data_IF_869881014856
#
_entry.id   IF_869881014856
#
_cell.length_a   1.000
_cell.length_b   1.000
_cell.length_c   1.000
_cell.angle_alpha   90.00
_cell.angle_beta   90.00
_cell.angle_gamma   90.00
#
_symmetry.space_group_name_H-M   'P 1'
#
loop_
_entity.id
_entity.type
_entity.pdbx_description
1 polymer ?
#
# COMPACT_ATOMS: atom_id res chain seq x y z
N UNK A 1 -52.51 11.44 -10.96
CA UNK A 1 -51.93 10.33 -9.82
C UNK A 1 -51.20 9.30 -10.78
N UNK A 2 -50.14 8.97 -10.76
CA UNK A 2 -49.58 7.62 -11.66
C UNK A 2 -48.74 7.45 -11.23
N UNK A 3 -48.53 5.95 -10.36
CA UNK A 3 -47.82 5.08 -10.07
C UNK A 3 -46.45 4.44 -11.58
N UNK A 4 -45.51 4.34 -11.06
CA UNK A 4 -44.68 3.75 -11.61
C UNK A 4 -43.32 3.62 -12.21
N UNK A 5 -42.09 3.74 -11.48
CA UNK A 5 -40.78 3.29 -12.07
C UNK A 5 -39.89 2.83 -10.26
N UNK A 6 -40.00 2.03 -9.77
CA UNK A 6 -39.27 0.84 -10.45
C UNK A 6 -37.29 0.95 -11.17
N UNK A 7 -36.35 1.62 -10.58
CA UNK A 7 -35.48 1.02 -10.96
C UNK A 7 -34.42 0.35 -10.15
N UNK A 8 -34.61 -1.14 -10.73
CA UNK A 8 -33.34 -2.15 -10.21
C UNK A 8 -31.86 -1.34 -10.57
N UNK A 9 -31.02 -0.83 -9.34
CA UNK A 9 -29.58 -1.33 -9.28
C UNK A 9 -29.45 -1.79 -8.30
N UNK A 10 -28.82 -3.63 -8.55
CA UNK A 10 -27.64 -3.19 -9.09
C UNK A 10 -26.69 -3.97 -8.74
N UNK A 11 -26.55 -4.97 -8.33
CA UNK A 11 -25.00 -5.90 -8.18
C UNK A 11 -23.48 -5.35 -8.45
N UNK A 12 -22.89 -4.54 -7.64
CA UNK A 12 -21.57 -4.46 -7.27
C UNK A 12 -20.77 -4.56 -6.45
N UNK A 13 -20.97 -5.64 -5.38
CA UNK A 13 -20.52 -6.62 -4.53
C UNK A 13 -19.09 -6.67 -4.69
N UNK A 14 -17.86 -5.63 -5.21
CA UNK A 14 -16.63 -6.14 -5.25
C UNK A 14 -16.14 -6.24 -3.70
N UNK A 15 -16.24 -7.93 -3.22
CA UNK A 15 -15.39 -8.16 -2.68
C UNK A 15 -13.95 -7.48 -2.54
N UNK A 16 -13.18 -6.69 -1.82
CA UNK A 16 -11.73 -7.05 -1.77
C UNK A 16 -11.69 -7.47 -0.60
N UNK A 17 -11.40 -8.70 -0.86
CA UNK A 17 -10.49 -10.02 -0.07
C UNK A 17 -9.66 -9.93 -0.87
N UNK A 18 -8.55 -8.71 -0.63
CA UNK A 18 -6.65 -8.94 -0.74
C UNK A 18 -6.15 -9.27 0.50
N UNK A 19 -5.52 -10.81 0.11
CA UNK A 19 -5.25 -11.92 1.23
C UNK A 19 -4.56 -11.29 2.45
N UNK A 20 -4.58 -11.22 3.31
CA UNK A 20 -3.20 -11.41 4.32
C UNK A 20 -2.98 -13.02 4.53
N UNK A 21 -2.67 -13.43 3.60
CA UNK A 21 -1.76 -15.12 3.92
C UNK A 21 -0.11 -15.25 4.14
N UNK A 22 -0.01 -14.39 4.56
CA UNK A 22 1.50 -14.60 5.54
C UNK A 22 1.50 -15.81 6.36
N UNK A 23 0.91 -17.20 5.94
CA UNK A 23 0.96 -18.15 7.07
C UNK A 23 2.43 -18.31 7.08
N UNK A 24 2.58 -18.17 8.56
CA UNK A 24 4.20 -19.06 9.44
C UNK A 24 3.95 -19.88 9.10
N UNK A 25 4.28 -21.19 8.87
CA UNK A 25 4.43 -22.42 9.61
C UNK A 25 5.54 -21.83 10.87
N UNK A 26 4.86 -22.52 11.70
CA UNK A 26 5.16 -22.84 13.52
C UNK A 26 6.14 -23.81 12.76
N UNK A 27 7.50 -23.17 13.52
CA UNK A 27 8.89 -24.17 13.26
C UNK A 27 8.49 -25.37 14.39
N UNK A 28 8.93 -26.78 13.55
CA UNK A 28 9.02 -27.92 13.95
C UNK A 28 9.16 -27.83 14.85
N UNK A 29 8.70 -27.73 16.27
CA UNK A 29 9.08 -28.53 18.04
C UNK A 29 9.28 -30.08 17.64
N UNK A 30 10.84 -29.85 17.77
CA UNK A 30 11.45 -31.58 17.64
C UNK A 30 10.87 -31.94 19.15
N UNK A 31 9.59 -32.53 19.09
CA UNK A 31 9.11 -33.49 20.60
C UNK A 31 10.35 -34.34 20.62
N UNK A 32 11.24 -34.14 22.05
CA UNK A 32 12.31 -35.27 22.39
C UNK A 32 11.48 -36.40 22.70
N UNK A 33 11.05 -37.44 21.95
CA UNK A 33 10.17 -38.63 22.46
C UNK A 33 11.79 -39.79 22.89
N UNK A 34 11.69 -39.50 24.53
CA UNK A 34 12.18 -40.38 24.80
C UNK A 34 11.28 -41.70 24.91
N UNK A 35 11.63 -42.53 24.31
CA UNK A 35 11.52 -44.14 24.17
C UNK A 35 12.20 -44.95 23.97
N UNK A 36 12.78 -45.35 24.97
CA UNK A 36 13.45 -46.70 24.95
C UNK A 36 12.77 -48.01 24.51
N UNK A 37 13.00 -48.32 23.50
CA UNK A 37 13.12 -50.05 23.46
C UNK A 37 13.92 -50.84 22.15
N UNK A 38 14.44 -51.62 22.74
CA UNK A 38 15.21 -52.47 21.67
C UNK A 38 14.92 -53.37 20.88
N UNK A 39 14.89 -53.47 19.66
CA UNK A 39 14.83 -54.42 18.85
C UNK A 39 15.91 -54.34 17.32
N UNK A 40 17.00 -55.65 17.69
CA UNK A 40 17.88 -56.14 16.70
C UNK A 40 16.93 -56.39 15.15
N UNK A 41 17.47 -55.66 14.12
CA UNK A 41 17.70 -56.32 12.29
C UNK A 41 18.25 -55.12 11.79
N UNK A 42 19.50 -55.85 11.10
CA UNK A 42 20.18 -55.51 9.90
C UNK A 42 19.43 -54.76 8.96
N UNK A 43 19.17 -54.49 7.98
CA UNK A 43 18.85 -53.83 6.93
C UNK A 43 19.09 -52.71 5.93
N UNK A 44 20.04 -52.79 5.65
CA UNK A 44 20.89 -51.32 5.18
C UNK A 44 20.19 -50.60 3.94
N UNK A 45 19.42 -49.79 3.82
CA UNK A 45 18.62 -49.17 2.75
C UNK A 45 18.40 -47.66 3.08
N UNK A 46 20.03 -46.79 2.88
CA UNK A 46 20.08 -45.45 3.12
C UNK A 46 18.94 -44.80 2.18
N UNK A 47 17.50 -43.85 3.02
CA UNK A 47 16.74 -43.41 1.70
C UNK A 47 17.43 -42.04 2.22
N UNK A 48 18.13 -41.32 1.33
CA UNK A 48 18.55 -40.17 0.98
C UNK A 48 17.30 -39.52 1.07
N UNK A 49 16.98 -38.53 2.17
CA UNK A 49 16.06 -37.78 2.04
C UNK A 49 16.29 -36.58 1.03
N UNK A 50 15.49 -36.85 0.01
CA UNK A 50 15.89 -35.96 -1.09
C UNK A 50 15.03 -34.14 -0.75
N UNK A 51 15.95 -33.52 -0.27
CA UNK A 51 15.65 -32.18 0.08
C UNK A 51 16.07 -31.57 -1.27
N UNK A 52 14.86 -30.82 -1.87
CA UNK A 52 14.21 -30.25 -3.24
C UNK A 52 15.20 -29.29 -3.52
N UNK A 53 16.15 -28.53 -4.48
CA UNK A 53 16.76 -27.78 -4.41
C UNK A 53 16.11 -26.17 -3.85
N UNK A 54 15.32 -26.03 -3.69
CA UNK A 54 14.36 -25.08 -2.88
C UNK A 54 14.71 -24.68 -1.49
N UNK A 55 14.80 -25.96 -0.81
CA UNK A 55 15.12 -25.70 0.57
C UNK A 55 16.82 -25.36 0.81
N UNK A 56 17.64 -25.24 -0.07
CA UNK A 56 19.48 -25.41 -0.05
C UNK A 56 19.00 -23.20 -0.19
N UNK A 57 18.24 -22.85 -1.05
CA UNK A 57 18.55 -21.44 -1.65
C UNK A 57 18.07 -20.17 -0.22
N UNK A 58 16.58 -21.36 0.30
CA UNK A 58 15.93 -20.61 1.69
C UNK A 58 17.20 -20.78 2.40
N UNK A 59 18.09 -21.86 3.01
CA UNK A 59 18.92 -21.64 3.91
C UNK A 59 19.88 -20.60 4.14
N UNK A 60 20.16 -19.99 2.81
CA UNK A 60 21.38 -18.85 3.17
C UNK A 60 20.54 -17.28 3.21
N UNK A 61 19.19 -17.23 3.18
CA UNK A 61 18.40 -15.92 3.23
C UNK A 61 18.87 -15.76 5.04
N UNK A 62 18.92 -14.31 4.78
CA UNK A 62 18.53 -13.93 6.50
C UNK A 62 17.65 -14.65 7.29
N UNK A 63 16.29 -14.78 6.58
CA UNK A 63 15.35 -15.24 7.16
C UNK A 63 15.50 -16.46 7.48
N UNK A 64 16.19 -17.41 6.35
CA UNK A 64 16.44 -18.84 6.15
C UNK A 64 17.64 -19.38 7.60
N UNK A 65 18.66 -18.32 7.91
CA UNK A 65 19.11 -18.57 8.95
C UNK A 65 18.92 -18.65 10.30
N UNK A 66 17.83 -18.07 10.31
CA UNK A 66 16.94 -17.46 11.48
C UNK A 66 15.59 -18.50 11.45
N UNK A 67 15.38 -19.31 10.73
CA UNK A 67 14.32 -20.36 10.33
C UNK A 67 12.82 -20.27 10.40
N UNK A 68 12.99 -18.87 10.21
CA UNK A 68 11.71 -17.69 9.07
C UNK A 68 11.64 -18.08 7.90
N UNK A 69 10.22 -18.24 7.33
CA UNK A 69 9.84 -18.07 6.02
C UNK A 69 8.38 -17.87 6.11
N UNK A 70 7.81 -16.77 4.98
CA UNK A 70 6.56 -16.60 4.64
C UNK A 70 6.39 -17.97 3.44
N UNK A 71 5.09 -18.16 3.32
CA UNK A 71 4.54 -18.76 2.21
C UNK A 71 5.13 -18.22 0.82
N UNK A 72 4.98 -17.23 0.58
CA UNK A 72 5.32 -16.20 -0.74
C UNK A 72 7.02 -16.34 -0.70
N UNK A 73 7.25 -17.13 -1.38
CA UNK A 73 8.91 -17.03 -1.49
C UNK A 73 9.54 -15.94 -2.06
N UNK A 74 8.79 -15.41 -3.21
CA UNK A 74 9.74 -13.80 -3.21
C UNK A 74 9.43 -12.88 -2.22
N UNK A 75 8.27 -12.76 -1.21
CA UNK A 75 8.34 -12.23 0.07
C UNK A 75 9.55 -12.46 0.40
N UNK A 76 9.98 -13.61 0.80
CA UNK A 76 10.99 -13.96 1.71
C UNK A 76 12.54 -13.72 0.92
N UNK A 77 12.65 -13.87 -0.64
CA UNK A 77 13.93 -13.05 -0.69
C UNK A 77 13.84 -11.70 -1.12
N UNK A 78 12.59 -10.83 -1.03
CA UNK A 78 12.92 -9.41 -0.65
C UNK A 78 12.89 -9.06 0.68
N UNK A 79 12.33 -9.63 1.60
CA UNK A 79 12.49 -9.30 3.14
C UNK A 79 13.98 -9.62 3.74
N UNK A 80 14.46 -10.68 2.80
CA UNK A 80 16.11 -11.00 3.18
C UNK A 80 17.25 -10.51 2.13
N UNK A 81 17.04 -9.80 1.15
CA UNK A 81 17.69 -9.10 0.51
C UNK A 81 18.12 -7.48 1.23
N UNK A 82 17.28 -7.06 2.14
CA UNK A 82 17.05 -5.66 2.73
C UNK A 82 17.17 -6.27 3.79
N UNK A 83 19.02 -5.35 4.37
CA UNK A 83 19.28 -5.99 5.67
C UNK A 83 18.36 -5.60 6.76
N UNK A 84 17.93 -4.11 6.54
CA UNK A 84 17.52 -3.88 7.85
C UNK A 84 16.09 -4.13 8.02
N UNK A 85 14.99 -4.76 7.08
CA UNK A 85 13.78 -5.64 6.73
C UNK A 85 14.20 -6.74 7.53
N UNK A 86 14.98 -7.80 7.33
CA UNK A 86 15.38 -8.75 8.04
C UNK A 86 15.78 -8.43 9.39
N UNK A 87 16.48 -7.81 9.51
CA UNK A 87 16.59 -7.58 11.17
C UNK A 87 15.76 -7.11 12.15
N UNK A 88 14.52 -6.32 10.94
CA UNK A 88 13.37 -6.05 12.09
C UNK A 88 12.14 -7.46 11.81
N UNK A 89 12.78 -8.39 10.93
CA UNK A 89 11.68 -9.38 10.93
C UNK A 89 12.15 -10.42 12.02
N UNK A 90 13.27 -10.53 12.06
CA UNK A 90 14.01 -10.93 13.34
C UNK A 90 13.33 -11.00 14.48
N UNK A 91 13.43 -9.35 15.06
CA UNK A 91 13.28 -8.80 16.08
C UNK A 91 12.25 -9.27 16.88
N UNK A 92 11.32 -8.95 15.48
CA UNK A 92 9.87 -8.99 15.84
C UNK A 92 9.74 -10.58 16.34
N UNK A 93 9.88 -11.88 15.33
CA UNK A 93 9.44 -13.05 15.56
C UNK A 93 10.13 -14.05 16.22
N UNK A 94 11.73 -13.81 16.46
CA UNK A 94 12.60 -14.41 16.99
C UNK A 94 12.60 -14.36 18.31
N UNK A 95 12.68 -13.19 18.82
CA UNK A 95 13.39 -12.38 20.10
C UNK A 95 11.85 -11.55 21.11
N UNK A 96 10.88 -11.75 20.49
CA UNK A 96 9.85 -10.82 20.95
C UNK A 96 8.39 -11.63 21.10
N UNK A 97 8.31 -12.30 22.64
CA UNK A 97 7.04 -12.55 22.64
C UNK A 97 5.90 -11.90 22.19
N UNK A 98 5.76 -10.30 22.55
CA UNK A 98 4.56 -10.08 22.24
C UNK A 98 4.36 -9.05 20.71
N UNK A 99 5.46 -8.96 19.97
CA UNK A 99 5.27 -8.84 18.74
C UNK A 99 4.79 -9.85 17.97
N UNK A 100 4.84 -10.77 18.45
CA UNK A 100 4.30 -12.53 18.10
C UNK A 100 2.84 -12.62 18.24
N UNK A 101 2.45 -12.03 19.44
CA UNK A 101 1.09 -12.34 20.25
C UNK A 101 0.16 -11.32 19.40
N UNK A 102 0.91 -10.02 19.35
CA UNK A 102 0.06 -8.78 18.38
C UNK A 102 -0.03 -9.25 16.83
N UNK A 103 0.88 -9.94 16.50
CA UNK A 103 0.87 -10.35 14.99
C UNK A 103 -0.56 -11.21 15.15
N UNK A 104 -0.43 -12.61 16.02
CA UNK A 104 -1.46 -13.03 16.17
C UNK A 104 -2.97 -12.71 16.26
N UNK A 105 -3.17 -11.62 17.15
CA UNK A 105 -4.31 -11.16 17.43
C UNK A 105 -4.43 -10.48 15.95
N UNK A 106 -3.62 -10.13 15.25
CA UNK A 106 -3.98 -9.09 13.81
C UNK A 106 -4.76 -10.20 12.83
N UNK A 107 -4.17 -11.33 13.03
CA UNK A 107 -4.88 -12.40 12.23
C UNK A 107 -6.11 -12.81 12.09
N UNK A 108 -6.09 -13.29 14.13
CA UNK A 108 -7.92 -13.21 14.70
C UNK A 108 -8.76 -11.48 14.19
N UNK A 109 -7.99 -10.64 13.64
CA UNK A 109 -9.11 -9.47 13.52
C UNK A 109 -9.71 -9.47 12.10
N UNK A 110 -8.69 -10.14 11.59
CA UNK A 110 -8.69 -10.20 9.96
C UNK A 110 -9.66 -11.14 9.52
N UNK A 111 -9.74 -12.37 10.29
CA UNK A 111 -10.21 -13.74 10.12
C UNK A 111 -11.69 -13.63 10.75
N UNK A 112 -11.67 -12.51 12.00
CA UNK A 112 -13.14 -12.87 12.80
C UNK A 112 -14.12 -12.19 11.77
N UNK A 113 -14.14 -11.85 10.58
CA UNK A 113 -15.36 -11.17 9.55
C UNK A 113 -16.44 -10.23 10.38
N UNK A 114 -15.88 -8.77 9.68
CA UNK A 114 -16.95 -8.25 10.76
C UNK A 114 -16.94 -6.62 9.49
N UNK A 115 -17.35 -5.92 9.86
CA UNK A 115 -17.18 -4.79 8.94
C UNK A 115 -16.23 -3.59 8.87
N UNK A 116 -15.55 -2.72 8.79
CA UNK A 116 -14.63 -2.02 8.33
C UNK A 116 -14.78 -1.52 10.06
N UNK A 117 -15.54 -0.78 10.56
CA UNK A 117 -15.58 -0.48 11.95
C UNK A 117 -14.93 -1.12 12.71
N UNK A 118 -15.38 -2.87 12.90
CA UNK A 118 -15.27 -4.01 13.81
C UNK A 118 -14.04 -4.81 13.85
N UNK A 119 -13.50 -4.36 12.32
CA UNK A 119 -12.09 -4.99 12.47
C UNK A 119 -11.12 -3.73 12.66
N UNK A 120 -11.22 -2.47 12.78
CA UNK A 120 -10.44 -1.26 13.34
C UNK A 120 -10.28 -1.28 15.17
N UNK A 121 -11.54 -1.52 15.11
CA UNK A 121 -11.81 -1.60 16.83
C UNK A 121 -10.90 -2.99 17.23
N UNK A 122 -10.67 -4.00 16.62
CA UNK A 122 -10.30 -5.27 17.15
C UNK A 122 -8.44 -4.67 17.16
N UNK A 123 -8.03 -4.17 15.86
CA UNK A 123 -6.72 -3.88 15.50
C UNK A 123 -6.41 -3.30 16.62
N UNK A 124 -7.58 -2.27 17.26
CA UNK A 124 -6.91 -0.95 18.00
C UNK A 124 -6.86 -1.50 19.47
N UNK A 125 -7.62 -2.49 19.97
CA UNK A 125 -7.69 -3.75 21.03
C UNK A 125 -6.55 -4.35 21.15
N UNK A 126 -5.82 -5.36 19.73
CA UNK A 126 -4.94 -6.04 20.00
C UNK A 126 -3.19 -4.96 20.26
N UNK A 127 -3.48 -3.74 19.60
CA UNK A 127 -2.19 -2.78 19.60
C UNK A 127 -2.28 -2.48 20.91
N UNK A 128 -3.55 -1.93 21.75
CA UNK A 128 -3.56 -2.10 23.23
C UNK A 128 -2.77 -2.99 24.18
N UNK A 129 -3.24 -4.09 23.92
CA UNK A 129 -2.91 -4.88 24.89
C UNK A 129 -1.94 -5.89 24.32
N UNK A 130 -0.71 -5.43 23.57
CA UNK A 130 0.13 -6.11 22.61
C UNK A 130 0.95 -4.92 23.14
N UNK A 131 1.26 -3.62 23.67
CA UNK A 131 1.60 -2.82 23.60
C UNK A 131 3.38 -2.29 23.79
N UNK A 132 3.83 -3.49 24.02
CA UNK A 132 5.38 -3.69 24.13
C UNK A 132 5.92 -4.79 22.95
N UNK A 133 5.47 -4.68 21.98
CA UNK A 133 5.50 -5.20 21.05
C UNK A 133 5.33 -4.18 19.79
N UNK A 134 4.42 -3.86 19.91
CA UNK A 134 3.98 -2.70 19.13
C UNK A 134 4.93 -1.51 18.41
N UNK A 135 5.77 -1.36 18.63
CA UNK A 135 7.47 -0.80 18.30
C UNK A 135 7.57 -1.64 17.07
N UNK A 136 8.30 -2.67 17.49
CA UNK A 136 8.95 -3.86 17.05
C UNK A 136 8.29 -4.66 15.59
N UNK A 137 6.80 -4.32 15.93
CA UNK A 137 5.46 -4.58 14.68
C UNK A 137 5.35 -3.59 13.71
N UNK A 138 5.67 -2.66 14.38
CA UNK A 138 5.50 -1.41 13.44
C UNK A 138 6.56 -1.51 12.62
N UNK A 139 8.23 -1.61 13.13
CA UNK A 139 8.64 -1.22 12.13
C UNK A 139 8.97 -2.61 10.78
N UNK A 140 8.79 -3.70 11.74
CA UNK A 140 8.36 -5.18 10.70
C UNK A 140 7.87 -4.89 9.70
N UNK A 141 5.98 -4.44 9.72
CA UNK A 141 4.63 -3.88 9.07
C UNK A 141 5.32 -2.92 8.10
N UNK A 142 6.22 -1.88 8.73
CA UNK A 142 7.06 -0.83 7.77
C UNK A 142 7.71 -1.34 6.26
N UNK A 143 8.50 -2.14 6.50
CA UNK A 143 9.39 -2.69 6.19
C UNK A 143 8.42 -3.70 5.07
N UNK A 144 7.82 -4.50 5.36
CA UNK A 144 6.90 -5.29 4.15
C UNK A 144 5.99 -4.49 3.70
N UNK A 145 5.12 -3.76 4.13
CA UNK A 145 4.68 -2.52 3.04
C UNK A 145 5.48 -1.48 2.21
N UNK A 146 6.52 -1.38 2.64
CA UNK A 146 7.59 0.03 1.87
C UNK A 146 8.57 -0.85 1.20
N UNK A 147 8.97 -2.16 1.32
CA UNK A 147 10.51 -2.92 0.66
C UNK A 147 9.54 -3.27 0.17
N UNK A 148 8.32 -4.11 0.25
CA UNK A 148 8.37 -5.06 -0.15
C UNK A 148 6.67 -5.61 -0.61
N UNK A 149 6.41 -4.61 -0.75
CA UNK A 149 4.66 -4.10 -0.84
C UNK A 149 4.34 -5.00 -2.62
N UNK A 150 4.93 -5.29 -3.20
CA UNK A 150 4.82 -6.05 -4.73
C UNK A 150 4.96 -6.74 -4.63
N UNK A 151 5.94 -7.42 -3.50
CA UNK A 151 6.20 -9.32 -3.68
C UNK A 151 5.69 -9.92 -2.19
N UNK A 152 5.17 -9.06 -1.32
CA UNK A 152 4.40 -9.87 -0.43
C UNK A 152 2.80 -9.39 -0.30
N UNK A 153 2.24 -9.46 -1.44
CA UNK A 153 0.83 -9.63 -1.59
C UNK A 153 0.22 -8.04 -1.36
N UNK A 154 0.96 -7.21 -0.75
CA UNK A 154 0.12 -5.46 -0.23
C UNK A 154 0.11 -5.28 -2.02
N UNK A 155 -0.82 -4.88 -2.54
CA UNK A 155 -1.42 -4.36 -3.93
C UNK A 155 -0.25 -3.28 -4.22
N UNK A 156 0.57 -3.86 -5.29
CA UNK A 156 1.60 -2.53 -5.56
C UNK A 156 0.58 -1.33 -5.58
N UNK A 157 0.49 -0.12 -5.75
CA UNK A 157 0.06 0.90 -6.27
C UNK A 157 -0.11 0.13 -7.67
N UNK A 158 -0.98 0.68 -8.41
CA UNK A 158 -0.82 -0.20 -9.58
C UNK A 158 0.20 0.94 -10.71
N UNK A 159 0.76 0.38 -11.18
CA UNK A 159 2.11 0.60 -12.06
C UNK A 159 1.65 1.83 -12.88
N UNK A 160 0.91 2.11 -12.98
CA UNK A 160 0.67 2.99 -14.31
C UNK A 160 -0.47 3.79 -13.98
N UNK A 161 -0.69 4.36 -12.66
CA UNK A 161 -1.70 5.61 -12.12
C UNK A 161 -0.88 6.90 -12.55
N UNK A 162 -1.43 7.75 -13.22
CA UNK A 162 -0.80 8.73 -13.15
C UNK A 162 -1.22 9.78 -11.78
N UNK A 163 -0.44 10.71 -11.06
CA UNK A 163 -0.32 11.03 -9.96
C UNK A 163 -2.16 11.56 -9.57
N UNK A 164 -2.72 11.96 -10.49
CA UNK A 164 -4.36 12.70 -10.31
C UNK A 164 -4.95 11.57 -10.37
N UNK A 165 -5.06 10.31 -10.66
CA UNK A 165 -5.53 8.73 -10.74
C UNK A 165 -5.38 8.37 -9.14
N UNK A 166 -4.25 8.17 -9.11
CA UNK A 166 -4.13 7.77 -7.54
C UNK A 166 -4.38 8.82 -6.46
N UNK A 167 -4.16 10.12 -6.42
CA UNK A 167 -4.65 11.57 -5.89
C UNK A 167 -6.32 11.07 -5.63
N UNK A 168 -7.14 10.51 -6.81
CA UNK A 168 -8.84 10.22 -6.54
C UNK A 168 -8.94 9.41 -5.84
N UNK A 169 -8.01 8.32 -5.49
CA UNK A 169 -7.99 7.16 -4.86
C UNK A 169 -8.03 7.22 -3.17
N UNK A 170 -6.55 8.24 -3.23
CA UNK A 170 -6.51 8.73 -2.00
C UNK A 170 -7.69 9.79 -0.95
N UNK A 171 -8.30 10.38 -2.24
CA UNK A 171 -9.35 11.68 -1.90
C UNK A 171 -10.28 10.69 -1.31
N UNK A 172 -11.04 9.78 -1.97
CA UNK A 172 -12.22 9.29 -1.75
C UNK A 172 -11.80 8.24 -0.68
N UNK A 173 -10.47 7.86 0.12
CA UNK A 173 -10.67 7.45 1.29
C UNK A 173 -10.55 7.94 2.53
N UNK A 174 -9.50 9.10 1.75
CA UNK A 174 -8.93 10.38 3.21
C UNK A 174 -10.28 10.92 3.76
N UNK A 175 -10.81 12.01 2.62
CA UNK A 175 -11.79 12.62 2.69
C UNK A 175 -12.78 12.23 3.87
N UNK A 176 -14.16 11.41 3.73
CA UNK A 176 -14.90 10.77 5.18
C UNK A 176 -14.48 11.00 6.60
N UNK A 177 -13.02 10.61 6.34
CA UNK A 177 -12.17 10.49 7.36
C UNK A 177 -11.55 12.28 7.90
N UNK A 178 -11.62 12.86 7.28
CA UNK A 178 -10.21 13.85 7.75
C UNK A 178 -11.12 15.21 7.05
N UNK A 179 -12.23 15.37 6.06
CA UNK A 179 -12.76 16.56 5.66
C UNK A 179 -13.93 17.61 6.93
N UNK A 180 -14.21 16.78 8.07
CA UNK A 180 -15.32 17.34 8.49
C UNK A 180 -14.53 17.99 9.36
N UNK A 181 -12.94 18.23 9.31
CA UNK A 181 -12.20 19.35 10.40
C UNK A 181 -11.35 20.03 9.31
N UNK A 182 -11.11 19.69 8.04
CA UNK A 182 -10.07 20.31 7.29
C UNK A 182 -10.60 20.99 6.07
N UNK A 183 -12.22 20.68 5.66
CA UNK A 183 -12.96 21.48 5.34
C UNK A 183 -13.60 23.10 5.51
N UNK A 184 -13.66 24.07 4.84
CA UNK A 184 -14.29 25.39 5.59
C UNK A 184 -15.45 25.15 6.04
N UNK A 185 -15.36 26.31 7.24
CA UNK A 185 -14.75 26.84 7.84
C UNK A 185 -13.41 26.65 8.68
N UNK A 186 -13.27 25.10 8.45
CA UNK A 186 -12.06 24.40 9.47
C UNK A 186 -12.93 24.22 11.34
N UNK A 187 -12.62 23.33 11.41
CA UNK A 187 -12.79 23.21 13.11
C UNK A 187 -11.26 23.06 14.11
N UNK A 188 -11.48 23.90 15.11
CA UNK A 188 -10.80 23.93 16.19
C UNK A 188 -8.81 24.10 15.59
N UNK A 189 -9.16 25.14 14.49
CA UNK A 189 -7.78 25.41 14.07
C UNK A 189 -7.14 24.80 12.97
N UNK A 190 -7.92 23.77 12.58
CA UNK A 190 -7.44 22.63 11.47
C UNK A 190 -7.00 23.30 10.41
N UNK A 191 -6.05 23.21 9.47
CA UNK A 191 -5.69 24.00 7.92
C UNK A 191 -6.95 23.61 6.96
N UNK A 192 -7.86 24.49 6.22
CA UNK A 192 -8.21 23.73 5.47
C UNK A 192 -7.39 23.58 4.55
N UNK A 193 -7.80 22.06 3.84
CA UNK A 193 -6.80 21.37 2.80
C UNK A 193 -7.74 20.76 2.29
N UNK A 194 -8.66 20.86 2.19
CA UNK A 194 -10.32 20.04 1.31
C UNK A 194 -10.35 20.90 0.71
N UNK A 195 -10.92 21.31 -0.50
CA UNK A 195 -11.46 21.96 -1.14
C UNK A 195 -12.99 21.79 -1.92
N UNK A 196 -13.54 22.65 -2.69
CA UNK A 196 -14.94 21.94 -2.85
C UNK A 196 -15.02 21.16 -3.94
N UNK A 197 -14.05 20.23 -3.93
CA UNK A 197 -14.03 19.10 -5.12
C UNK A 197 -12.45 18.56 -5.21
N UNK A 198 -12.33 17.12 -5.86
CA UNK A 198 -11.50 16.69 -5.68
C UNK A 198 -9.68 17.45 -6.30
N UNK A 199 -10.38 17.68 -7.41
CA UNK A 199 -9.50 19.08 -7.87
C UNK A 199 -8.73 19.89 -7.05
N UNK A 200 -9.93 20.88 -7.14
CA UNK A 200 -9.21 22.27 -5.84
C UNK A 200 -8.69 21.25 -4.56
N UNK A 201 -8.77 20.00 -3.68
CA UNK A 201 -8.18 19.32 -2.66
C UNK A 201 -7.07 19.11 -3.26
N UNK A 202 -6.22 18.25 -4.40
CA UNK A 202 -5.60 18.53 -5.04
C UNK A 202 -4.76 19.09 -4.84
N UNK A 203 -4.79 20.79 -5.45
CA UNK A 203 -4.45 21.52 -6.08
C UNK A 203 -3.33 22.27 -4.42
N UNK A 204 -4.48 22.11 -3.41
CA UNK A 204 -4.21 22.83 -2.21
C UNK A 204 -3.51 21.58 -1.08
N UNK A 205 -3.59 20.47 -1.30
CA UNK A 205 -2.53 19.43 -0.98
C UNK A 205 -1.25 19.63 -2.06
N UNK A 206 -1.00 19.79 -3.01
CA UNK A 206 0.46 20.14 -3.79
C UNK A 206 1.41 21.44 -2.85
N UNK A 207 0.15 22.44 -2.77
CA UNK A 207 0.63 23.58 -2.15
C UNK A 207 1.06 23.83 -0.74
N UNK A 208 0.36 22.62 -0.41
CA UNK A 208 1.55 22.25 1.25
C UNK A 208 2.02 21.72 1.30
N UNK A 209 2.61 20.74 0.03
CA UNK A 209 3.73 19.72 -0.04
C UNK A 209 3.09 18.23 0.59
N UNK A 210 2.40 18.23 0.72
CA UNK A 210 1.94 16.88 0.94
C UNK A 210 1.88 15.67 0.11
N UNK A 211 1.98 16.08 -0.97
CA UNK A 211 2.57 15.21 -2.13
C UNK A 211 4.07 14.24 -1.51
N UNK A 212 4.97 14.98 -0.67
CA UNK A 212 6.23 14.62 -0.47
C UNK A 212 5.88 13.16 0.84
N UNK A 213 6.68 12.52 0.21
CA UNK A 213 7.35 11.47 1.52
C UNK A 213 6.92 11.68 2.68
N UNK A 214 8.02 12.94 2.78
CA UNK A 214 7.68 13.01 4.55
C UNK A 214 6.98 14.15 5.27
N UNK A 215 6.28 13.98 4.29
CA UNK A 215 5.18 15.70 4.63
C UNK A 215 4.20 15.25 5.89
N UNK A 216 3.83 16.15 6.33
CA UNK A 216 3.11 15.79 7.82
C UNK A 216 1.38 15.62 7.62
N UNK A 217 0.95 15.30 6.42
CA UNK A 217 0.09 14.19 6.12
C UNK A 217 0.41 12.61 5.83
N UNK A 218 1.38 12.61 5.22
CA UNK A 218 2.11 11.31 5.39
C UNK A 218 2.54 10.93 6.93
N UNK A 219 2.98 11.38 7.65
CA UNK A 219 3.69 11.30 8.74
C UNK A 219 2.68 11.70 9.56
N UNK A 220 1.29 12.03 9.60
CA UNK A 220 0.13 12.33 10.57
C UNK A 220 1.09 12.57 12.08
N UNK A 221 1.63 13.85 12.35
CA UNK A 221 2.00 14.18 13.31
C UNK A 221 0.70 14.49 14.91
N UNK A 222 1.15 14.75 15.58
CA UNK A 222 0.10 14.29 16.83
C UNK A 222 -1.07 15.33 16.66
N UNK A 223 -2.07 14.88 16.70
CA UNK A 223 -3.56 15.57 16.43
C UNK A 223 -4.60 15.22 17.19
N UNK A 224 -5.78 15.67 16.74
CA UNK A 224 -6.77 15.22 17.97
C UNK A 224 -8.32 14.33 16.90
N UNK A 225 -7.72 14.32 15.94
CA UNK A 225 -8.46 13.72 14.83
C UNK A 225 -8.31 12.07 14.66
N UNK A 226 -8.72 10.95 14.85
CA UNK A 226 -8.82 9.96 14.40
C UNK A 226 -7.59 9.58 13.40
N UNK A 227 -6.46 8.49 13.91
CA UNK A 227 -5.58 7.95 13.30
C UNK A 227 -5.88 7.54 11.53
N UNK A 228 -5.11 7.44 10.54
CA UNK A 228 -5.39 7.28 8.79
C UNK A 228 -5.96 5.46 9.73
N UNK A 229 -7.19 5.19 8.75
CA UNK A 229 -7.02 3.48 8.18
C UNK A 229 -5.83 3.02 7.93
N UNK A 230 -5.67 1.49 7.79
CA UNK A 230 -4.40 1.22 6.93
C UNK A 230 -4.71 1.23 5.22
N UNK A 231 -6.04 1.50 5.02
CA UNK A 231 -6.51 1.67 3.46
C UNK A 231 -6.56 2.90 3.25
N UNK A 232 -6.86 4.26 3.89
CA UNK A 232 -6.43 5.44 3.78
C UNK A 232 -4.54 5.78 3.70
N UNK A 233 -3.82 5.00 4.70
CA UNK A 233 -2.27 5.35 4.65
C UNK A 233 -2.08 4.43 3.04
N UNK A 234 -2.37 3.50 3.24
CA UNK A 234 -1.64 2.90 1.42
C UNK A 234 -2.36 3.70 0.21
N UNK A 235 -3.41 4.26 0.33
CA UNK A 235 -3.87 5.18 -1.24
C UNK A 235 -3.06 6.12 -1.18
N UNK A 236 -2.59 6.83 -0.15
CA UNK A 236 -1.70 8.34 0.34
C UNK A 236 -0.52 7.71 -0.44
N UNK A 237 0.22 6.67 0.16
CA UNK A 237 1.61 5.93 -0.11
C UNK A 237 1.22 5.79 -1.65
N UNK A 238 0.72 5.30 -2.35
CA UNK A 238 0.21 4.92 -3.43
C UNK A 238 0.87 6.28 -4.26
N UNK A 239 -0.21 7.57 -3.70
CA UNK A 239 -0.20 8.78 -4.79
C UNK A 239 1.18 9.54 -4.72
N UNK A 240 1.44 9.72 -3.01
CA UNK A 240 3.25 9.90 -3.26
C UNK A 240 4.09 9.40 -3.64
N UNK A 241 3.93 7.58 -4.16
CA UNK A 241 5.34 7.03 -4.76
C UNK A 241 4.73 7.46 -6.34
N UNK A 242 3.24 7.79 -7.24
CA UNK A 242 3.03 7.98 -8.20
C UNK A 242 3.38 9.98 -8.37
N UNK A 243 3.85 10.50 -7.64
CA UNK A 243 4.22 11.68 -7.31
C UNK A 243 5.26 11.85 -7.65
N UNK A 244 6.20 11.10 -6.99
CA UNK A 244 7.83 10.61 -7.01
C UNK A 244 8.09 10.28 -8.65
N UNK A 245 7.59 9.29 -8.50
CA UNK A 245 7.70 9.05 -10.06
C UNK A 245 8.40 9.52 -11.07
N UNK A 246 9.24 9.44 -12.24
CA UNK A 246 10.02 10.34 -13.11
C UNK A 246 9.14 10.54 -14.15
N UNK A 247 8.27 11.83 -14.74
CA UNK A 247 7.03 11.68 -15.76
C UNK A 247 7.92 10.71 -16.91
N UNK A 248 6.59 9.70 -16.82
CA UNK A 248 7.03 8.58 -18.42
C UNK A 248 7.02 9.44 -19.32
N UNK A 249 8.82 10.05 -19.67
CA UNK A 249 8.70 10.84 -21.38
C UNK A 249 8.50 9.07 -22.36
N UNK A 250 7.27 9.80 -22.53
CA UNK A 250 6.45 8.51 -23.09
C UNK A 250 7.62 7.79 -24.18
N UNK A 251 8.10 6.59 -23.59
CA UNK A 251 8.95 5.76 -24.33
C UNK A 251 8.26 5.60 -25.72
N UNK A 252 8.90 5.67 -26.75
CA UNK A 252 7.77 6.07 -27.90
C UNK A 252 6.97 4.65 -28.44
N UNK A 253 6.38 4.49 -28.16
CA UNK A 253 5.46 3.27 -28.75
C UNK A 253 5.59 3.43 -30.16
N UNK A 254 6.56 2.47 -30.99
CA UNK A 254 6.79 2.11 -32.31
C UNK A 254 4.80 1.47 -32.35
N UNK A 255 3.94 2.86 -32.78
CA UNK A 255 2.84 2.33 -33.25
C UNK A 255 2.80 1.30 -34.84
N UNK A 256 3.13 0.00 -34.21
CA UNK A 256 3.09 -0.97 -35.32
C UNK A 256 1.58 -0.99 -35.96
N UNK A 257 1.35 -0.05 -36.96
CA UNK A 257 0.15 0.41 -37.50
C UNK A 257 -0.73 -1.26 -37.97
N UNK A 258 -2.08 -0.95 -37.64
CA UNK A 258 -2.92 -1.54 -38.10
C UNK A 258 -4.40 -0.33 -37.96
N UNK A 259 -4.89 0.11 -39.30
CA UNK A 259 -4.48 -0.20 -40.48
C UNK A 259 -6.49 -0.52 -40.80
N UNK A 260 -7.25 0.38 -41.33
CA UNK A 260 -8.50 0.03 -42.27
C UNK A 260 -9.71 1.29 -41.08
N UNK A 261 -9.97 1.64 -42.19
CA UNK A 261 -11.73 1.94 -42.04
C UNK A 261 -12.44 3.50 -42.04
N UNK A 262 -12.53 3.75 -42.89
CA UNK A 262 -13.67 4.70 -43.47
C UNK A 262 -15.07 5.32 -42.66
N UNK A 263 -14.91 6.61 -42.49
CA UNK A 263 -16.47 7.04 -41.90
C UNK A 263 -16.04 8.61 -42.38
N UNK A 264 -16.98 9.01 -43.45
CA UNK A 264 -17.25 10.12 -44.28
C UNK A 264 -18.23 11.13 -43.29
N UNK A 265 -18.00 12.32 -43.24
CA UNK A 265 -18.76 13.39 -43.07
C UNK A 265 -19.10 14.29 -41.85
N UNK A 266 -18.59 15.69 -41.42
CA UNK A 266 -19.38 16.62 -42.41
C UNK A 266 -19.70 17.62 -41.57
N UNK A 267 -19.42 18.67 -41.55
CA UNK A 267 -20.15 19.89 -40.60
C UNK A 267 -19.27 20.75 -40.81
N UNK A 268 -19.88 22.31 -41.79
CA UNK A 268 -19.15 23.75 -41.49
C UNK A 268 -19.96 24.40 -40.61
N UNK A 269 -19.39 25.19 -40.44
CA UNK A 269 -20.21 26.66 -39.48
C UNK A 269 -19.07 27.38 -38.53
N UNK A 270 -18.21 28.17 -39.05
CA UNK A 270 -18.61 29.64 -39.11
C UNK A 270 -17.77 30.37 -37.86
N UNK A 271 -16.89 31.35 -37.55
CA UNK A 271 -16.86 32.60 -38.28
C UNK A 271 -17.24 33.87 -38.06
N UNK A 272 -16.17 34.48 -37.61
CA UNK A 272 -16.38 36.11 -36.93
C UNK A 272 -15.27 36.03 -35.59
N UNK A 273 -13.90 36.72 -35.77
CA UNK A 273 -13.37 38.47 -36.41
C UNK A 273 -13.61 38.93 -34.87
N UNK A 274 -12.94 39.69 -34.38
CA UNK A 274 -11.43 40.10 -34.85
C UNK A 274 -10.89 41.56 -33.63
N UNK A 275 -10.22 41.85 -34.25
CA UNK A 275 -9.43 43.18 -32.97
C UNK A 275 -8.46 42.53 -32.18
N UNK A 276 -7.07 42.88 -31.92
CA UNK A 276 -6.59 43.94 -32.45
C UNK A 276 -5.47 45.21 -31.62
N UNK A 277 -4.86 45.27 -31.24
CA UNK A 277 -3.61 46.07 -30.77
C UNK A 277 -2.73 45.30 -29.42
N UNK A 278 -1.28 46.15 -29.95
CA UNK A 278 -1.12 46.75 -30.03
C UNK A 278 0.26 47.69 -28.74
N UNK A 279 1.73 47.36 -29.16
CA UNK A 279 2.65 47.94 -28.91
C UNK A 279 3.29 47.16 -27.02
N UNK A 280 4.39 47.23 -26.97
CA UNK A 280 5.64 47.88 -27.49
C UNK A 280 6.55 48.02 -26.14
N UNK A 281 7.90 48.07 -26.65
CA UNK A 281 9.22 48.45 -25.62
C UNK A 281 9.66 47.26 -24.92
N UNK A 282 10.67 46.39 -24.79
CA UNK A 282 11.89 47.65 -24.61
C UNK A 282 13.05 47.50 -23.94
N UNK A 283 14.11 47.14 -23.54
CA UNK A 283 15.15 46.87 -22.63
C UNK A 283 15.43 46.11 -22.19
N UNK A 284 16.84 45.14 -21.83
CA UNK A 284 17.89 45.92 -22.44
C UNK A 284 18.84 46.35 -21.14
N UNK A 285 19.72 45.41 -20.78
CA UNK A 285 20.52 45.45 -19.76
C UNK A 285 20.79 44.10 -18.80
N UNK A 286 22.13 43.51 -19.07
CA UNK A 286 23.50 43.20 -19.05
C UNK A 286 24.01 44.02 -17.45
N UNK A 287 25.28 42.68 -17.20
CA UNK A 287 25.78 43.27 -15.56
C UNK A 287 26.06 42.02 -15.70
N UNK A 288 27.61 42.15 -16.27
CA UNK A 288 28.51 40.79 -15.47
C UNK A 288 29.36 41.92 -14.23
N UNK A 289 29.50 41.39 -12.90
CA UNK A 289 30.33 42.01 -12.07
C UNK A 289 30.43 41.05 -10.75
#
# INVERSE_FOLDING_TARGET
MRLGALLLVGSTLFAVLSAVACNQRTAAVEEEGDDDDDDDSAGSGKKKKKTTDDDEDKANTCLGKENLAFDNSTCNTCMSDDASCCAATITCFKGNEDCKKLQTCMEECTTAGGDDAALVACQAKCKTDNAAGLNDWQVYNACTQNTCASECGGAAPPADLTPAQAFAAAYTKVKPECASCHTAPGTNGAKIIFGADEAATYTLFKAAGYDKSNSLFVTKGQHLGPPLSAGSKGAIDAWVAAEAAPPTTGGGGNGTGGGGGNGTGGGNGGGGGGGGGGGGGGGGGGGNG
#
